data_IF_320441998849
#
_entry.id   IF_320441998849
#
_cell.length_a   1.000
_cell.length_b   1.000
_cell.length_c   1.000
_cell.angle_alpha   90.00
_cell.angle_beta   90.00
_cell.angle_gamma   90.00
#
_symmetry.space_group_name_H-M   'P 1'
#
loop_
_entity.id
_entity.type
_entity.pdbx_description
1 polymer ?
#
# COMPACT_ATOMS: atom_id res chain seq x y z
N UNK A 1 -11.63 17.83 0.70
CA UNK A 1 -10.87 17.16 0.99
C UNK A 1 -9.66 17.61 1.46
N UNK A 2 -9.28 17.80 2.93
CA UNK A 2 -8.05 18.38 3.35
C UNK A 2 -6.89 17.30 2.77
N UNK A 3 -5.31 18.33 2.29
CA UNK A 3 -4.58 17.37 1.72
C UNK A 3 -3.94 16.29 2.83
N UNK A 4 -3.68 16.41 3.71
CA UNK A 4 -3.25 15.18 4.81
C UNK A 4 -4.40 14.06 4.50
N UNK A 5 -4.92 14.18 4.40
CA UNK A 5 -6.25 13.13 4.35
C UNK A 5 -6.02 12.42 2.85
N UNK A 6 -5.98 13.24 2.04
CA UNK A 6 -5.85 12.85 0.56
C UNK A 6 -4.62 11.88 0.35
N UNK A 7 -3.45 12.65 1.03
CA UNK A 7 -2.15 11.82 1.09
C UNK A 7 -1.92 10.54 1.46
N UNK A 8 -3.00 10.50 2.77
CA UNK A 8 -3.04 9.08 4.00
C UNK A 8 -3.77 8.52 2.70
N UNK A 9 -4.54 8.50 2.66
CA UNK A 9 -5.84 7.88 1.50
C UNK A 9 -5.12 7.28 0.49
N UNK A 10 -4.37 8.06 -0.66
CA UNK A 10 -3.94 7.91 -1.79
C UNK A 10 -2.43 6.93 -2.05
N UNK A 11 -1.68 7.28 -0.64
CA UNK A 11 -0.14 7.09 -0.24
C UNK A 11 0.42 5.72 -0.88
N UNK A 12 -0.81 4.71 -0.30
CA UNK A 12 -0.26 3.25 -0.90
C UNK A 12 -0.57 3.27 -2.48
N UNK A 13 -1.78 3.55 -2.72
CA UNK A 13 -2.00 3.71 -3.87
C UNK A 13 -0.74 4.11 -5.53
N UNK A 14 -0.51 5.37 -4.79
CA UNK A 14 0.46 6.19 -5.79
C UNK A 14 2.03 5.24 -5.95
N UNK A 15 2.09 4.73 -4.87
CA UNK A 15 3.50 3.94 -4.40
C UNK A 15 3.68 2.52 -5.32
N UNK A 16 2.40 2.31 -5.27
CA UNK A 16 2.36 1.22 -5.93
C UNK A 16 2.07 1.00 -7.87
N UNK A 17 1.75 2.03 -8.25
CA UNK A 17 1.16 2.78 -9.49
C UNK A 17 2.70 3.15 -10.03
N UNK A 18 3.29 3.82 -9.05
CA UNK A 18 4.35 4.80 -9.37
C UNK A 18 6.20 3.67 -9.47
N UNK A 19 5.79 2.84 -8.37
CA UNK A 19 6.95 1.82 -8.37
C UNK A 19 6.83 0.77 -9.36
N UNK A 20 5.61 0.33 -10.04
CA UNK A 20 5.41 -0.39 -11.01
C UNK A 20 5.78 0.18 -12.43
N UNK A 21 5.46 1.27 -12.36
CA UNK A 21 5.65 2.29 -13.73
C UNK A 21 6.62 2.07 -14.05
N UNK A 22 7.72 2.42 -12.87
CA UNK A 22 9.18 3.20 -13.07
C UNK A 22 10.22 2.07 -13.45
N UNK A 23 9.48 0.60 -12.88
CA UNK A 23 10.43 -0.61 -12.90
C UNK A 23 9.80 -1.17 -14.59
N UNK A 24 9.03 -1.35 -14.73
CA UNK A 24 8.62 -1.72 -16.03
C UNK A 24 8.37 -0.82 -17.43
N UNK A 25 9.60 0.73 -17.32
CA UNK A 25 10.09 1.52 -17.76
C UNK A 25 11.82 1.71 -17.61
N UNK A 26 11.98 0.19 -17.14
CA UNK A 26 13.56 0.23 -17.26
C UNK A 26 14.58 1.83 -16.04
N UNK A 27 14.07 2.34 -15.16
CA UNK A 27 14.36 3.32 -14.55
C UNK A 27 15.37 3.16 -13.63
N UNK A 28 15.57 1.65 -13.52
CA UNK A 28 16.58 1.25 -12.32
C UNK A 28 17.52 -0.14 -12.84
N UNK A 29 17.98 0.46 -14.32
CA UNK A 29 19.07 -0.54 -15.26
C UNK A 29 18.51 -0.92 -16.16
N UNK A 30 19.15 -2.13 -16.04
CA UNK A 30 18.55 -3.54 -17.12
C UNK A 30 17.12 -4.28 -16.71
N UNK A 31 16.61 -4.97 -17.28
CA UNK A 31 15.45 -5.66 -16.63
C UNK A 31 15.34 -6.63 -15.50
N UNK A 32 16.69 -7.27 -15.28
CA UNK A 32 17.28 -8.00 -14.18
C UNK A 32 16.91 -7.40 -12.90
N UNK A 33 17.57 -5.84 -12.99
CA UNK A 33 17.56 -4.91 -12.01
C UNK A 33 16.21 -4.26 -11.85
N UNK A 34 15.99 -3.95 -12.76
CA UNK A 34 14.55 -2.89 -12.75
C UNK A 34 13.47 -4.26 -12.31
N UNK A 35 13.32 -5.49 -12.51
CA UNK A 35 12.38 -6.65 -11.77
C UNK A 35 12.63 -6.59 -9.82
N UNK A 36 14.18 -7.02 -10.05
CA UNK A 36 14.53 -7.47 -8.68
C UNK A 36 13.97 -5.98 -7.78
N UNK A 37 14.41 -5.25 -8.20
CA UNK A 37 13.31 -3.79 -7.66
C UNK A 37 11.99 -3.77 -7.52
N UNK A 38 11.31 -4.03 -8.37
CA UNK A 38 9.88 -4.42 -8.39
C UNK A 38 9.59 -5.46 -6.96
N UNK A 39 10.14 -6.36 -7.18
CA UNK A 39 10.28 -7.77 -6.19
C UNK A 39 10.46 -7.16 -4.87
N UNK A 40 11.48 -5.73 -4.37
CA UNK A 40 11.60 -5.53 -3.56
C UNK A 40 10.52 -4.41 -3.24
N UNK A 41 10.32 -3.91 -3.78
CA UNK A 41 9.00 -3.12 -3.62
C UNK A 41 7.44 -3.49 -3.13
N UNK A 42 7.29 -5.27 -3.62
CA UNK A 42 6.16 -5.61 -3.98
C UNK A 42 6.48 -6.57 -2.19
N UNK A 43 6.82 -6.58 -1.38
CA UNK A 43 7.56 -7.65 -0.34
C UNK A 43 7.67 -6.82 1.03
N UNK A 44 8.13 -5.19 0.76
CA UNK A 44 8.63 -4.50 1.62
C UNK A 44 7.78 -2.85 1.52
N UNK A 45 7.95 -2.67 0.56
CA UNK A 45 7.46 -1.04 0.36
C UNK A 45 6.04 -1.38 0.13
N UNK A 46 5.55 -2.16 -0.83
CA UNK A 46 3.86 -1.85 -0.41
C UNK A 46 2.98 -2.17 0.67
N UNK A 47 3.37 -3.39 1.67
CA UNK A 47 2.68 -3.45 2.84
C UNK A 47 3.21 -2.31 3.71
N UNK A 48 4.20 -1.85 3.50
CA UNK A 48 4.75 -0.55 4.56
C UNK A 48 4.05 1.09 4.31
N UNK A 49 3.70 1.17 3.29
CA UNK A 49 2.60 2.38 2.59
C UNK A 49 1.03 1.35 3.14
N UNK A 50 0.09 0.56 3.13
CA UNK A 50 -0.98 -0.08 3.86
C UNK A 50 -0.48 0.35 5.48
N UNK A 51 0.79 0.10 5.88
CA UNK A 51 0.73 -0.16 7.90
C UNK A 51 0.67 1.66 7.53
N UNK A 52 1.31 2.21 7.22
CA UNK A 52 1.49 3.91 7.30
C UNK A 52 -0.24 4.44 7.23
N UNK A 53 -1.17 3.52 6.05
CA UNK A 53 -1.99 4.05 5.80
C UNK A 53 -3.00 3.64 7.04
N UNK A 54 -2.84 2.83 7.33
CA UNK A 54 -4.03 1.92 8.75
C UNK A 54 -3.54 3.33 9.87
N UNK A 55 -2.29 3.47 10.17
CA UNK A 55 -2.10 4.07 11.20
C UNK A 55 -2.38 5.22 10.80
N UNK A 56 -2.18 6.04 9.88
CA UNK A 56 -3.20 7.52 9.75
C UNK A 56 -4.64 7.41 10.03
N UNK A 57 -4.92 6.54 9.57
CA UNK A 57 -6.29 6.64 9.41
C UNK A 57 -6.83 6.07 10.91
N UNK A 58 -6.30 5.33 11.92
CA UNK A 58 -6.35 5.54 13.09
C UNK A 58 -6.05 6.73 13.58
N UNK A 59 -5.13 7.45 13.49
CA UNK A 59 -4.86 8.64 14.28
C UNK A 59 -6.15 10.05 13.74
N UNK A 60 -6.45 9.81 12.89
CA UNK A 60 -7.16 10.86 12.47
C UNK A 60 -8.26 10.54 12.24
N UNK A 61 -9.04 9.54 12.58
CA UNK A 61 -10.11 8.82 12.53
C UNK A 61 -11.09 8.80 11.67
N UNK A 62 -10.02 8.78 10.30
CA UNK A 62 -10.87 8.80 8.80
C UNK A 62 -11.28 7.35 8.42
N UNK A 63 -12.30 7.29 7.11
CA UNK A 63 -13.01 6.41 7.29
C UNK A 63 -12.21 5.60 6.84
N UNK A 64 -12.35 4.30 6.87
CA UNK A 64 -11.31 3.02 6.55
C UNK A 64 -11.88 2.42 5.60
N UNK A 65 -13.08 2.92 4.90
CA UNK A 65 -13.73 2.50 3.49
C UNK A 65 -12.68 2.86 2.19
N UNK A 66 -12.92 4.17 2.38
CA UNK A 66 -12.23 4.89 0.87
C UNK A 66 -10.61 4.68 1.06
N UNK A 67 -10.10 4.55 2.15
CA UNK A 67 -8.58 4.42 2.66
C UNK A 67 -8.38 3.06 1.46
N UNK A 68 -8.95 2.20 1.81
CA UNK A 68 -9.03 0.78 1.52
C UNK A 68 -9.53 0.76 0.60
N UNK A 69 -10.41 1.04 0.19
CA UNK A 69 -10.56 0.84 -1.29
C UNK A 69 -9.65 1.21 -2.66
N UNK A 70 -8.95 2.61 -2.15
CA UNK A 70 -8.65 3.29 -3.43
C UNK A 70 -7.09 2.56 -3.32
N UNK A 71 -6.44 1.74 -2.46
CA UNK A 71 -5.32 1.10 -2.12
C UNK A 71 -5.77 0.11 -3.03
N UNK A 72 -6.61 -0.97 -2.75
CA UNK A 72 -7.02 -2.26 -3.10
C UNK A 72 -7.36 -2.32 -5.11
N UNK A 73 -7.57 -0.83 -5.04
CA UNK A 73 -8.05 -0.90 -6.91
C UNK A 73 -6.72 -0.87 -7.78
N UNK A 74 -5.63 -0.12 -6.61
CA UNK A 74 -5.02 -0.03 -7.20
C UNK A 74 -3.61 -1.06 -7.26
N UNK A 75 -4.02 -2.15 -6.13
CA UNK A 75 -3.24 -3.10 -6.10
C UNK A 75 -3.92 -4.53 -7.52
N UNK A 76 -4.91 -3.91 -7.65
CA UNK A 76 -6.09 -4.52 -8.43
C UNK A 76 -5.64 -4.44 -9.72
N UNK A 77 -4.99 -3.30 -9.94
CA UNK A 77 -4.44 -2.41 -11.59
C UNK A 77 -3.07 -3.23 -12.11
N UNK A 78 -2.25 -3.27 -10.80
CA UNK A 78 -0.33 -3.50 -10.75
C UNK A 78 -0.75 -5.25 -11.12
N UNK A 79 -1.67 -5.98 -10.00
CA UNK A 79 -1.82 -7.21 -10.46
C UNK A 79 -2.03 -7.88 -11.67
N UNK A 80 -3.06 -6.98 -11.89
CA UNK A 80 -3.71 -7.69 -13.46
C UNK A 80 -2.09 -7.25 -14.77
N UNK A 81 -1.16 -6.48 -14.61
CA UNK A 81 -0.48 -5.65 -15.37
C UNK A 81 1.31 -6.48 -15.13
N UNK A 82 0.99 -7.39 -13.85
CA UNK A 82 2.74 -7.77 -13.81
C UNK A 82 2.61 -9.20 -13.25
N UNK A 83 1.95 -9.38 -12.54
CA UNK A 83 1.72 -10.99 -12.11
C UNK A 83 0.82 -11.49 -12.54
N UNK A 84 0.94 -12.74 -13.60
CA UNK A 84 0.41 -13.16 -14.64
C UNK A 84 -0.44 -14.24 -13.58
N UNK A 85 0.11 -15.07 -12.53
CA UNK A 85 -0.33 -16.08 -11.73
C UNK A 85 -0.91 -15.84 -10.16
N UNK A 86 -1.71 -16.70 -10.03
CA UNK A 86 -2.73 -16.28 -8.65
C UNK A 86 -2.38 -15.65 -7.33
N UNK A 87 -1.02 -14.83 -7.24
CA UNK A 87 -0.56 -14.42 -6.14
C UNK A 87 -1.68 -13.05 -5.46
N UNK A 88 -2.76 -13.42 -5.41
CA UNK A 88 -3.80 -13.01 -4.55
C UNK A 88 -3.32 -12.85 -3.06
N UNK A 89 -2.12 -13.43 -2.76
CA UNK A 89 -1.63 -13.90 -1.45
C UNK A 89 -1.38 -12.05 -0.95
N UNK A 90 -0.86 -11.08 -1.41
CA UNK A 90 -0.25 -10.55 -1.25
C UNK A 90 -1.50 -9.00 -1.18
N UNK A 91 -2.56 -9.21 -1.70
CA UNK A 91 -3.66 -8.42 -1.19
C UNK A 91 -4.05 -8.54 0.19
N UNK A 92 -4.53 -9.95 0.07
CA UNK A 92 -4.84 -10.32 1.63
C UNK A 92 -3.43 -10.20 3.11
N UNK A 93 -2.12 -10.09 2.51
CA UNK A 93 -0.96 -9.57 3.03
C UNK A 93 -0.84 -8.49 3.37
N UNK A 94 -1.34 -7.30 2.64
CA UNK A 94 -1.31 -6.08 2.17
C UNK A 94 -2.64 -5.69 3.71
N UNK A 95 -3.39 -6.11 3.36
CA UNK A 95 -5.09 -5.72 4.07
C UNK A 95 -4.75 -6.10 5.65
N UNK A 96 -3.94 -7.21 6.17
CA UNK A 96 -3.63 -7.80 7.41
C UNK A 96 -2.55 -6.75 7.57
N UNK A 97 -1.31 -6.03 7.17
CA UNK A 97 -0.76 -5.18 7.53
C UNK A 97 -1.73 -4.02 7.73
N UNK A 98 -2.23 -3.41 6.75
CA UNK A 98 -3.22 -2.34 7.53
C UNK A 98 -3.85 -2.41 8.50
N UNK A 99 -4.55 -3.61 8.88
CA UNK A 99 -5.34 -3.97 9.95
C UNK A 99 -4.63 -3.90 11.09
N UNK A 100 -3.99 -4.73 11.17
CA UNK A 100 -2.83 -4.80 12.50
C UNK A 100 -2.40 -2.66 12.66
N UNK A 101 -1.62 -2.33 11.46
CA UNK A 101 -1.45 -0.66 11.84
C UNK A 101 -2.75 0.06 12.71
N UNK A 102 -4.13 -0.41 11.94
CA UNK A 102 -4.74 0.12 12.25
C UNK A 102 -5.16 0.05 14.08
N UNK A 103 -5.81 -1.56 13.87
CA UNK A 103 -5.75 -1.77 15.21
C UNK A 103 -5.03 -1.85 16.24
N UNK A 104 -3.20 -1.71 16.09
CA UNK A 104 -2.77 -1.35 17.23
C UNK A 104 -2.65 0.00 17.82
N UNK A 105 -2.60 1.05 16.69
CA UNK A 105 -2.69 2.37 16.67
C UNK A 105 -4.09 2.66 17.91
N UNK A 106 -5.24 2.13 16.88
CA UNK A 106 -6.53 2.49 17.83
C UNK A 106 -6.47 2.40 19.77
N UNK A 107 -6.21 0.91 19.86
CA UNK A 107 -5.80 0.55 20.90
C UNK A 107 -4.78 1.11 21.72
N UNK A 108 -3.26 1.69 21.59
CA UNK A 108 -3.05 2.61 21.86
C UNK A 108 -3.55 3.80 22.37
N UNK A 109 -3.92 4.34 21.21
CA UNK A 109 -4.75 5.46 21.86
C UNK A 109 -6.23 5.67 22.62
N UNK A 110 -6.39 4.31 22.81
CA UNK A 110 -7.88 4.46 23.91
C UNK A 110 -7.33 4.17 25.15
N UNK A 111 -6.17 3.49 25.49
CA UNK A 111 -4.90 2.93 26.49
C UNK A 111 -5.21 4.83 26.91
N UNK A 112 -4.77 6.15 26.15
CA UNK A 112 -4.22 7.15 26.69
C UNK A 112 -5.51 8.04 26.94
N UNK A 113 -6.99 7.97 26.84
CA UNK A 113 -7.83 8.35 27.26
C UNK A 113 -7.99 7.64 28.65
#
# INVERSE_FOLDING_TARGET
MNLNKLAAYFLPAFTMLAGTALSMTGAFGDTKASLSIFVLCLIIVFPLTFLIQGIACAIHHYHILPAIGISTIAFIVVFMIVLPTDNLVYGVYYLAIFAAGYAITYMIRRMKK
#
